data_IF_046968310910
#
_entry.id   IF_046968310910
#
_cell.length_a   1.000
_cell.length_b   1.000
_cell.length_c   1.000
_cell.angle_alpha   90.00
_cell.angle_beta   90.00
_cell.angle_gamma   90.00
#
_symmetry.space_group_name_H-M   'P 1'
#
loop_
_entity.id
_entity.type
_entity.pdbx_description
1 polymer ?
#
# COMPACT_ATOMS: atom_id res chain seq x y z
N UNK A 1 54.11 -19.83 8.94
CA UNK A 1 52.93 -19.08 9.68
C UNK A 1 51.30 -18.79 8.99
N UNK A 2 50.25 -19.41 8.89
CA UNK A 2 49.43 -19.20 8.53
C UNK A 2 48.21 -18.29 9.31
N UNK A 3 48.16 -17.55 9.08
CA UNK A 3 47.14 -16.30 9.26
C UNK A 3 45.59 -17.40 9.06
N UNK A 4 45.24 -17.57 9.79
CA UNK A 4 43.47 -18.03 9.32
C UNK A 4 43.17 -16.36 9.76
N UNK A 5 42.60 -16.25 8.59
CA UNK A 5 41.47 -15.07 8.32
C UNK A 5 40.27 -15.52 8.58
N UNK A 6 40.07 -14.95 9.71
CA UNK A 6 38.35 -15.14 10.29
C UNK A 6 37.54 -13.97 10.07
N UNK A 7 36.80 -15.06 8.64
CA UNK A 7 36.01 -14.13 8.13
C UNK A 7 34.41 -13.19 8.89
N UNK A 8 35.00 -12.60 10.07
CA UNK A 8 34.11 -11.73 11.16
C UNK A 8 33.17 -11.16 10.12
N UNK A 9 32.50 -11.57 9.26
CA UNK A 9 31.25 -11.20 8.85
C UNK A 9 29.91 -11.33 8.94
N UNK A 10 29.51 -10.25 9.62
CA UNK A 10 28.06 -10.22 10.39
C UNK A 10 26.99 -9.55 9.03
N UNK A 11 27.28 -10.65 8.21
CA UNK A 11 25.82 -10.61 7.01
C UNK A 11 24.84 -10.33 7.48
N UNK A 12 24.23 -9.14 7.41
CA UNK A 12 22.39 -8.64 8.34
C UNK A 12 21.52 -9.40 7.09
N UNK A 13 21.89 -10.25 6.36
CA UNK A 13 21.16 -11.25 5.93
C UNK A 13 21.74 -12.46 5.35
N UNK A 14 21.33 -13.54 6.58
CA UNK A 14 21.74 -14.90 6.06
C UNK A 14 20.89 -15.38 5.16
N UNK A 15 20.72 -16.57 4.10
CA UNK A 15 19.95 -17.50 3.30
C UNK A 15 19.14 -18.45 4.98
N UNK A 16 19.50 -18.32 6.41
CA UNK A 16 19.27 -19.03 7.08
C UNK A 16 17.71 -17.92 8.28
N UNK A 17 18.30 -16.50 7.91
CA UNK A 17 17.63 -15.79 8.86
C UNK A 17 15.83 -16.01 8.46
N UNK A 18 15.49 -15.94 9.73
CA UNK A 18 13.66 -16.04 9.25
C UNK A 18 13.70 -14.92 8.85
N UNK A 19 12.37 -14.79 7.65
CA UNK A 19 12.30 -13.87 6.85
C UNK A 19 11.67 -12.78 8.27
N UNK A 20 11.23 -11.44 7.47
CA UNK A 20 11.92 -10.50 8.60
C UNK A 20 10.43 -10.66 9.28
N UNK A 21 9.34 -10.90 8.81
CA UNK A 21 7.73 -11.16 9.34
C UNK A 21 7.72 -12.42 10.39
N UNK A 22 9.24 -13.14 10.49
CA UNK A 22 8.89 -14.69 11.07
C UNK A 22 9.45 -14.59 12.40
N UNK A 23 10.30 -13.18 12.66
CA UNK A 23 11.51 -12.73 13.92
C UNK A 23 10.64 -13.17 15.16
N UNK A 24 9.56 -12.72 15.30
CA UNK A 24 9.20 -12.44 16.46
C UNK A 24 7.57 -13.66 16.64
N UNK A 25 7.80 -14.44 15.96
CA UNK A 25 6.86 -15.27 15.89
C UNK A 25 7.85 -16.43 16.48
N UNK A 26 7.31 -17.43 17.34
CA UNK A 26 7.63 -18.78 17.78
C UNK A 26 6.72 -20.22 17.07
N UNK A 27 7.20 -20.06 15.92
CA UNK A 27 7.11 -20.94 15.11
C UNK A 27 7.09 -22.52 15.74
N UNK A 28 7.64 -22.72 16.76
CA UNK A 28 8.18 -24.40 17.81
C UNK A 28 6.79 -23.97 18.25
N UNK A 29 5.97 -23.10 18.46
CA UNK A 29 4.80 -23.33 19.09
C UNK A 29 3.45 -23.56 18.59
N UNK A 30 3.97 -23.76 16.83
CA UNK A 30 2.69 -24.42 16.17
C UNK A 30 2.28 -25.84 15.73
N UNK A 31 0.90 -26.19 16.30
CA UNK A 31 0.88 -27.80 15.98
C UNK A 31 1.51 -27.67 14.22
N UNK A 32 1.69 -29.47 14.09
CA UNK A 32 1.80 -29.81 12.78
C UNK A 32 0.55 -29.77 11.78
N UNK A 33 -0.52 -29.44 11.70
CA UNK A 33 -1.32 -29.45 11.40
C UNK A 33 -1.78 -27.53 11.03
N UNK A 34 -1.61 -27.03 12.04
CA UNK A 34 -1.45 -25.34 11.89
C UNK A 34 -0.61 -25.01 11.06
N UNK A 35 0.83 -25.32 11.06
CA UNK A 35 1.67 -25.31 10.41
C UNK A 35 1.69 -25.62 8.72
N UNK A 36 0.70 -26.84 8.45
CA UNK A 36 0.63 -27.42 7.09
C UNK A 36 -0.65 -26.15 6.72
N UNK A 37 -1.72 -25.76 7.84
CA UNK A 37 -2.74 -24.84 6.96
C UNK A 37 -2.22 -22.92 6.30
N UNK A 38 -1.23 -23.23 7.85
CA UNK A 38 -0.75 -21.65 6.90
C UNK A 38 0.11 -21.55 5.79
N UNK A 39 0.24 -22.61 5.88
CA UNK A 39 1.53 -22.79 4.36
C UNK A 39 0.44 -22.91 2.80
N UNK A 40 -0.74 -23.86 3.48
CA UNK A 40 -1.67 -23.72 2.20
C UNK A 40 -2.53 -22.32 2.21
N UNK A 41 -2.82 -21.39 3.05
CA UNK A 41 -3.28 -20.51 2.95
C UNK A 41 -2.58 -19.31 2.24
N UNK A 42 -0.86 -19.32 2.61
CA UNK A 42 0.14 -18.37 2.23
C UNK A 42 0.54 -18.71 0.53
N UNK A 43 0.35 -20.19 0.30
CA UNK A 43 0.43 -20.56 -1.09
C UNK A 43 -0.81 -20.07 -1.77
N UNK A 44 -2.52 -20.22 -1.06
CA UNK A 44 -3.44 -19.95 -1.59
C UNK A 44 -3.51 -18.68 -2.30
N UNK A 45 -2.93 -17.41 -0.88
CA UNK A 45 -2.57 -16.13 -1.82
C UNK A 45 -1.63 -15.67 -2.36
N UNK A 46 -0.91 -16.09 -2.09
CA UNK A 46 0.32 -16.07 -3.57
C UNK A 46 -0.53 -16.27 -4.75
N UNK A 47 -1.01 -17.38 -5.19
CA UNK A 47 -1.38 -17.75 -6.70
C UNK A 47 -2.80 -16.60 -6.81
N UNK A 48 -3.44 -16.29 -6.02
CA UNK A 48 -4.45 -15.07 -6.10
C UNK A 48 -3.80 -14.00 -6.42
N UNK A 49 -2.79 -13.02 -5.70
CA UNK A 49 -2.11 -12.62 -6.38
C UNK A 49 -1.37 -12.52 -7.27
N UNK A 50 -0.67 -13.24 -7.82
CA UNK A 50 -0.08 -13.52 -8.66
C UNK A 50 -1.33 -13.48 -10.48
N UNK A 51 -2.20 -14.01 -10.13
CA UNK A 51 -3.34 -13.82 -11.35
C UNK A 51 -3.71 -12.44 -11.25
N UNK A 52 -3.91 -11.83 -10.09
CA UNK A 52 -4.22 -10.53 -10.47
C UNK A 52 -3.98 -9.41 -10.70
N UNK A 53 -2.24 -9.87 -10.49
CA UNK A 53 -1.42 -8.90 -10.83
C UNK A 53 -0.98 -9.40 -12.42
N UNK A 54 -1.58 -10.38 -13.22
CA UNK A 54 -0.94 -10.85 -14.83
C UNK A 54 -2.81 -10.34 -15.20
N UNK A 55 -4.10 -9.83 -14.66
CA UNK A 55 -5.23 -9.65 -15.36
C UNK A 55 -5.07 -8.60 -14.98
N UNK A 56 -4.12 -7.86 -14.48
CA UNK A 56 -3.90 -5.94 -13.85
C UNK A 56 -2.86 -5.28 -14.56
N UNK A 57 -2.42 -5.37 -16.02
CA UNK A 57 -1.60 -5.13 -16.29
C UNK A 57 -1.40 -3.19 -16.42
N UNK A 58 -2.30 -2.06 -15.99
CA UNK A 58 -2.18 -0.84 -15.47
C UNK A 58 -1.18 -0.98 -13.90
N UNK A 59 -1.43 -2.07 -13.12
CA UNK A 59 -0.19 -2.05 -11.69
C UNK A 59 1.05 -2.04 -12.49
N UNK A 60 1.12 -2.65 -12.96
CA UNK A 60 2.29 -3.23 -13.99
C UNK A 60 3.27 -1.88 -14.33
N UNK A 61 2.79 -1.58 -15.44
CA UNK A 61 2.27 0.16 -16.10
C UNK A 61 2.67 1.41 -15.08
N UNK A 62 1.70 1.37 -13.77
CA UNK A 62 2.24 2.48 -13.12
C UNK A 62 3.37 2.24 -12.03
N UNK A 63 3.54 1.34 -11.81
CA UNK A 63 5.15 1.03 -11.31
C UNK A 63 6.44 1.35 -12.15
N UNK A 64 5.95 0.91 -13.53
CA UNK A 64 7.07 0.63 -14.67
C UNK A 64 7.09 2.51 -14.57
N UNK A 65 5.93 3.81 -14.70
CA UNK A 65 5.96 4.63 -14.67
C UNK A 65 6.73 5.85 -13.38
N UNK A 66 6.47 5.30 -12.36
CA UNK A 66 7.05 5.64 -11.18
C UNK A 66 8.55 5.55 -10.91
N UNK A 67 8.93 4.38 -11.01
CA UNK A 67 9.83 3.84 -11.28
C UNK A 67 10.98 4.65 -12.42
N UNK A 68 10.40 4.92 -13.22
CA UNK A 68 11.05 5.96 -14.79
C UNK A 68 11.14 7.15 -14.32
N UNK A 69 10.10 7.50 -13.14
CA UNK A 69 10.31 8.98 -12.65
C UNK A 69 11.52 9.12 -11.99
N UNK A 70 11.54 8.10 -11.32
CA UNK A 70 12.15 8.02 -9.52
C UNK A 70 13.43 7.99 -10.47
N UNK A 71 14.02 7.23 -11.14
CA UNK A 71 14.94 6.99 -12.17
C UNK A 71 16.10 8.30 -12.95
N UNK A 72 14.94 9.08 -13.01
CA UNK A 72 15.43 10.60 -13.98
C UNK A 72 15.41 11.73 -13.02
N UNK A 73 14.93 11.72 -11.44
CA UNK A 73 15.03 12.52 -10.60
C UNK A 73 16.29 12.20 -9.71
N UNK A 74 16.54 11.05 -10.21
CA UNK A 74 17.90 10.52 -8.99
C UNK A 74 18.06 11.11 -7.56
N UNK A 75 17.27 10.98 -7.11
CA UNK A 75 17.10 11.68 -5.25
C UNK A 75 18.35 11.57 -4.76
N UNK A 76 19.46 11.88 -3.95
CA UNK A 76 20.46 11.78 -3.77
C UNK A 76 20.24 11.44 -1.82
N UNK A 77 19.17 12.26 -1.29
CA UNK A 77 19.27 11.66 -0.22
C UNK A 77 17.69 11.44 0.51
N UNK A 78 16.71 11.72 -0.27
CA UNK A 78 14.93 11.29 0.28
C UNK A 78 14.43 10.56 -1.02
N UNK A 79 14.47 9.57 -1.47
CA UNK A 79 13.81 8.72 -2.62
C UNK A 79 12.00 8.82 -1.99
N UNK A 80 11.91 9.07 -0.57
CA UNK A 80 9.99 9.04 -0.45
C UNK A 80 9.97 10.75 -0.40
N UNK A 81 10.66 11.49 -0.60
CA UNK A 81 10.35 12.74 -1.34
C UNK A 81 9.76 12.39 -2.62
N UNK A 82 10.59 12.08 -3.03
CA UNK A 82 10.48 11.92 -4.74
C UNK A 82 9.33 11.00 -4.96
N UNK A 83 8.99 10.22 -4.27
CA UNK A 83 8.04 9.61 -4.25
C UNK A 83 6.62 10.46 -3.96
N UNK A 84 6.48 10.87 -2.99
CA UNK A 84 5.49 12.01 -2.47
C UNK A 84 5.00 13.13 -3.87
N UNK A 85 5.94 13.60 -4.35
CA UNK A 85 6.31 14.41 -5.14
C UNK A 85 5.66 13.79 -6.75
N UNK A 86 5.79 12.55 -6.72
CA UNK A 86 5.22 11.71 -7.86
C UNK A 86 3.69 12.01 -7.70
N UNK A 87 3.64 11.46 -6.74
CA UNK A 87 1.97 11.66 -6.48
C UNK A 87 0.92 12.49 -5.98
N UNK A 88 1.63 13.61 -5.65
CA UNK A 88 1.48 15.09 -5.62
C UNK A 88 0.72 15.68 -6.91
N UNK A 89 1.36 15.54 -8.09
CA UNK A 89 0.91 15.12 -9.67
C UNK A 89 -0.82 15.05 -9.60
N UNK A 90 -1.55 15.86 -10.33
CA UNK A 90 -3.01 15.50 -10.63
C UNK A 90 -3.17 14.46 -11.21
N UNK A 91 -4.14 13.75 -10.64
CA UNK A 91 -4.50 12.04 -10.45
C UNK A 91 -4.66 11.93 -12.33
N UNK A 92 -5.65 12.38 -13.25
CA UNK A 92 -5.29 12.67 -14.58
C UNK A 92 -4.22 12.53 -15.22
N UNK A 93 -3.07 13.29 -14.84
CA UNK A 93 -1.91 13.03 -15.24
C UNK A 93 -1.21 11.50 -15.53
N UNK A 94 -1.22 10.97 -14.78
CA UNK A 94 -0.91 9.87 -13.95
C UNK A 94 -1.70 8.91 -14.90
N UNK A 95 -2.91 9.12 -15.01
CA UNK A 95 -3.97 7.78 -15.46
C UNK A 95 -3.09 8.27 -17.00
N UNK A 96 -3.33 9.44 -17.45
CA UNK A 96 -2.66 9.76 -18.96
C UNK A 96 -1.47 8.91 -19.21
N UNK A 97 -0.50 8.90 -18.25
CA UNK A 97 1.07 8.01 -18.29
C UNK A 97 0.76 6.57 -18.41
N UNK A 98 -0.42 6.33 -17.48
CA UNK A 98 -0.49 4.59 -17.59
C UNK A 98 -1.35 4.69 -19.21
N UNK A 99 -2.37 5.19 -19.64
CA UNK A 99 -2.48 4.72 -20.86
C UNK A 99 -1.49 5.02 -22.28
N UNK A 100 -1.04 5.69 -22.10
CA UNK A 100 0.23 6.02 -23.04
C UNK A 100 1.17 4.96 -22.63
N UNK A 101 2.10 4.42 -21.67
CA UNK A 101 2.53 2.94 -21.16
C UNK A 101 1.83 1.94 -21.82
N UNK A 102 0.69 1.50 -21.77
CA UNK A 102 0.07 0.32 -21.71
C UNK A 102 -0.04 0.46 -23.54
N UNK A 103 -0.44 1.54 -24.01
CA UNK A 103 -0.03 1.73 -25.90
C UNK A 103 0.97 1.43 -26.22
N UNK A 104 2.24 1.86 -26.00
CA UNK A 104 3.34 1.56 -26.16
C UNK A 104 3.53 0.09 -26.03
N UNK A 105 3.47 -0.58 -25.27
CA UNK A 105 3.88 -1.79 -25.20
C UNK A 105 2.65 -2.83 -25.59
N UNK A 106 1.75 -2.46 -26.05
CA UNK A 106 0.92 -3.07 -27.16
C UNK A 106 -0.23 -4.27 -25.77
N UNK A 107 -0.26 -4.18 -24.44
CA UNK A 107 -1.01 -4.17 -23.77
C UNK A 107 -2.43 -3.79 -23.68
N UNK A 108 -3.75 -4.96 -23.66
CA UNK A 108 -4.65 -4.27 -23.37
C UNK A 108 -4.95 -3.61 -22.85
N UNK A 109 -5.65 -2.46 -22.96
CA UNK A 109 -5.88 -1.64 -22.09
C UNK A 109 -7.60 -2.54 -21.07
N UNK A 110 -7.44 -2.87 -19.78
CA UNK A 110 -8.44 -2.63 -19.28
C UNK A 110 -9.24 -2.39 -19.13
N UNK A 111 -10.97 -2.69 -19.81
CA UNK A 111 -11.85 -2.07 -19.77
C UNK A 111 -12.90 -1.87 -18.73
N UNK A 112 -11.91 -1.69 -17.29
CA UNK A 112 -12.73 -1.46 -16.32
C UNK A 112 -13.15 0.06 -16.34
N UNK A 113 -14.04 -0.29 -16.33
CA UNK A 113 -15.28 0.86 -16.40
C UNK A 113 -15.32 2.30 -15.67
N UNK A 114 -14.17 2.72 -14.97
CA UNK A 114 -14.08 3.73 -13.96
C UNK A 114 -12.60 4.21 -14.31
N UNK A 115 -11.81 4.49 -15.42
CA UNK A 115 -10.79 5.10 -15.77
C UNK A 115 -11.22 6.50 -16.35
N UNK A 116 -12.10 6.57 -16.79
CA UNK A 116 -13.27 7.45 -17.88
C UNK A 116 -13.93 8.40 -16.99
N UNK A 117 -14.24 8.45 -15.85
CA UNK A 117 -15.56 8.56 -15.33
C UNK A 117 -15.03 9.92 -14.49
N UNK A 118 -14.38 10.05 -13.96
CA UNK A 118 -13.76 10.81 -12.63
C UNK A 118 -12.39 12.20 -12.65
N UNK A 119 -12.10 12.02 -13.51
CA UNK A 119 -10.92 12.81 -13.77
C UNK A 119 -10.63 14.04 -14.37
N UNK A 120 -11.92 14.34 -14.90
CA UNK A 120 -11.77 15.68 -15.94
C UNK A 120 -11.36 16.83 -15.61
N UNK A 121 -10.71 17.66 -16.47
CA UNK A 121 -9.52 18.73 -16.10
C UNK A 121 -10.30 19.68 -15.35
N UNK A 122 -10.85 19.84 -14.59
CA UNK A 122 -11.98 21.13 -13.55
C UNK A 122 -11.57 20.88 -11.87
N UNK A 123 -10.15 20.60 -11.84
CA UNK A 123 -9.99 20.74 -9.86
C UNK A 123 -9.21 21.82 -10.01
N UNK A 124 -9.36 22.76 -9.80
CA UNK A 124 -9.22 24.44 -9.84
C UNK A 124 -8.90 24.25 -8.45
N UNK A 125 -8.31 24.18 -7.60
CA UNK A 125 -7.98 24.97 -6.25
C UNK A 125 -8.84 26.26 -5.53
N UNK A 126 -9.96 26.00 -4.52
CA UNK A 126 -10.21 26.70 -3.87
C UNK A 126 -9.92 26.39 -2.41
N UNK A 127 -8.60 26.93 -2.27
CA UNK A 127 -8.46 27.21 -0.70
C UNK A 127 -9.57 28.12 -0.05
N UNK A 128 -10.87 27.40 0.40
CA UNK A 128 -11.87 27.66 1.18
C UNK A 128 -11.59 27.80 2.76
N UNK A 129 -10.70 28.31 3.36
CA UNK A 129 -10.75 28.48 4.74
C UNK A 129 -12.25 29.02 5.48
N UNK A 130 -12.90 27.98 5.93
CA UNK A 130 -13.71 28.20 6.61
C UNK A 130 -14.05 28.23 8.17
N UNK A 131 -13.58 29.28 8.82
CA UNK A 131 -13.81 29.63 9.99
C UNK A 131 -15.06 29.17 10.60
N UNK A 132 -14.99 28.26 11.71
CA UNK A 132 -16.36 27.35 12.10
C UNK A 132 -16.57 28.88 13.06
N UNK A 133 -17.84 29.50 12.66
CA UNK A 133 -18.39 30.48 14.04
C UNK A 133 -19.29 29.01 14.80
N UNK A 134 -18.72 29.11 15.88
CA UNK A 134 -19.66 28.47 16.85
C UNK A 134 -20.59 29.31 17.59
N UNK A 135 -21.34 28.63 17.36
CA UNK A 135 -23.10 29.02 18.12
C UNK A 135 -23.58 27.81 19.00
N UNK A 136 -23.19 28.26 20.10
CA UNK A 136 -23.90 27.22 21.26
C UNK A 136 -24.66 28.53 22.22
N UNK A 137 -26.21 28.45 21.90
CA UNK A 137 -26.68 28.66 22.87
C UNK A 137 -26.45 28.29 24.57
N UNK A 138 -26.50 28.68 25.81
CA UNK A 138 -26.42 28.55 26.86
C UNK A 138 -27.87 27.98 27.36
N UNK A 139 -27.88 27.09 27.86
CA UNK A 139 -28.36 26.72 28.82
C UNK A 139 -27.74 25.92 30.01
N UNK A 140 -28.18 26.39 31.47
CA UNK A 140 -27.15 25.87 32.17
C UNK A 140 -27.30 24.68 33.00
N UNK A 141 -26.20 24.55 33.99
CA UNK A 141 -26.03 23.31 34.90
C UNK A 141 -25.35 21.93 34.32
N UNK A 142 -23.64 22.62 34.63
CA UNK A 142 -22.75 21.67 34.01
C UNK A 142 -22.56 20.40 34.97
N UNK A 143 -22.35 19.45 34.07
CA UNK A 143 -21.85 18.43 34.19
C UNK A 143 -21.45 17.55 32.83
N UNK A 144 -20.23 17.27 32.54
CA UNK A 144 -19.82 16.18 31.76
C UNK A 144 -19.53 14.84 31.99
N UNK A 145 -20.19 14.36 31.08
CA UNK A 145 -20.45 12.92 31.75
C UNK A 145 -19.99 12.25 29.75
N UNK A 146 -18.77 11.85 29.48
CA UNK A 146 -18.56 11.10 28.37
C UNK A 146 -18.73 9.47 28.64
N UNK A 147 -19.66 8.60 28.19
CA UNK A 147 -19.75 7.55 27.88
C UNK A 147 -20.52 7.08 26.50
N UNK A 148 -18.69 6.95 26.30
CA UNK A 148 -18.65 5.89 24.82
C UNK A 148 -19.45 4.82 25.01
N UNK A 149 -20.23 4.38 24.32
CA UNK A 149 -20.49 2.69 24.40
C UNK A 149 -20.20 2.78 23.10
N UNK A 150 -20.12 1.57 22.87
CA UNK A 150 -19.12 0.69 21.53
C UNK A 150 -20.87 -0.39 21.20
N UNK A 151 -20.76 -0.15 19.90
CA UNK A 151 -21.85 -1.33 19.55
C UNK A 151 -20.92 -2.26 18.45
N UNK A 152 -20.28 -3.32 18.59
CA UNK A 152 -19.72 -4.27 18.46
C UNK A 152 -20.77 -4.82 17.23
N UNK A 153 -21.49 -5.44 16.35
CA UNK A 153 -22.51 -5.94 15.83
C UNK A 153 -21.72 -6.90 15.09
N UNK A 154 -22.24 -8.23 15.03
CA UNK A 154 -22.12 -9.09 14.64
C UNK A 154 -22.31 -9.53 12.87
N UNK A 155 -21.61 -9.74 12.59
CA UNK A 155 -21.93 -11.04 11.09
C UNK A 155 -21.47 -12.67 11.18
N UNK A 156 -22.53 -13.20 11.74
CA UNK A 156 -21.87 -14.84 11.50
C UNK A 156 -22.42 -15.08 9.90
N UNK A 157 -22.56 -16.08 9.70
CA UNK A 157 -22.69 -16.52 7.76
C UNK A 157 -24.17 -17.44 8.31
N UNK A 158 -24.64 -17.37 7.34
CA UNK A 158 -26.34 -18.19 7.25
C UNK A 158 -25.85 -19.83 6.72
N UNK A 159 -25.87 -20.82 7.18
CA UNK A 159 -25.55 -22.35 6.79
C UNK A 159 -25.26 -21.94 5.54
#
# INVERSE_FOLDING_TARGET
MNRSVKVQGRHPFHSIDPPYHERNYDIGSLSRKQCECLVRRRLSRQRENEIYLKNHPEVKAFISILLRYLLRSLPEENVQEAVGAFFNRPRYEIVMDIKEYLRETGQPIPSTETFEGKYSKEETTTTTTTTTTRTTTTNGSGTFSNSEEESIQDYMPHF
#
